data_IF_503309038148
#
_entry.id   IF_503309038148
#
_cell.length_a   1.000
_cell.length_b   1.000
_cell.length_c   1.000
_cell.angle_alpha   90.00
_cell.angle_beta   90.00
_cell.angle_gamma   90.00
#
_symmetry.space_group_name_H-M   'P 1'
#
loop_
_entity.id
_entity.type
_entity.pdbx_description
1 polymer ?
#
# COMPACT_ATOMS: atom_id res chain seq x y z
N UNK A 1 13.50 -4.76 8.57
CA UNK A 1 12.25 -5.35 7.78
C UNK A 1 10.90 -5.53 8.79
N UNK A 2 9.95 -4.42 8.68
CA UNK A 2 8.82 -4.70 9.89
C UNK A 2 8.18 -5.64 8.87
N UNK A 3 7.36 -6.25 9.80
CA UNK A 3 6.38 -7.35 9.42
C UNK A 3 5.29 -6.96 8.46
N UNK A 4 4.73 -7.61 7.54
CA UNK A 4 3.40 -6.95 6.74
C UNK A 4 2.16 -7.28 7.24
N UNK A 5 2.33 -8.18 8.12
CA UNK A 5 0.95 -8.02 9.58
C UNK A 5 1.16 -6.39 10.06
N UNK A 6 2.10 -5.86 10.18
CA UNK A 6 2.04 -4.64 11.20
C UNK A 6 1.61 -3.31 10.41
N UNK A 7 1.80 -3.53 9.43
CA UNK A 7 1.43 -2.13 8.58
C UNK A 7 -0.52 -2.53 8.22
N UNK A 8 -0.85 -3.74 8.11
CA UNK A 8 -2.39 -3.59 8.17
C UNK A 8 -3.09 -3.15 9.34
N UNK A 9 -2.32 -3.19 10.75
CA UNK A 9 -2.73 -2.58 12.17
C UNK A 9 -2.65 -1.65 12.00
N UNK A 10 -1.64 -0.77 11.52
CA UNK A 10 -1.36 0.47 11.18
C UNK A 10 -2.72 1.57 10.39
N UNK A 11 -2.92 1.10 9.60
CA UNK A 11 -3.94 1.21 8.87
C UNK A 11 -5.29 1.97 9.31
N UNK A 12 -5.29 0.19 10.27
CA UNK A 12 -6.69 0.29 10.97
C UNK A 12 -6.46 1.20 12.37
N UNK A 13 -5.75 1.27 12.63
CA UNK A 13 -5.45 2.79 13.75
C UNK A 13 -5.06 3.79 13.30
N UNK A 14 -5.05 3.94 11.70
CA UNK A 14 -5.22 5.63 11.19
C UNK A 14 -6.67 5.98 10.75
N UNK A 15 -6.96 4.78 10.25
CA UNK A 15 -8.90 5.24 9.86
C UNK A 15 -9.56 5.16 11.22
N UNK A 16 -9.40 4.78 12.21
CA UNK A 16 -9.84 5.29 13.87
C UNK A 16 -9.59 6.35 13.81
N UNK A 17 -8.55 7.20 13.67
CA UNK A 17 -8.35 8.36 14.02
C UNK A 17 -9.14 9.43 12.45
N UNK A 18 -8.95 8.59 11.44
CA UNK A 18 -9.86 9.93 10.56
C UNK A 18 -11.68 9.25 10.47
N UNK A 19 -12.10 8.49 11.15
CA UNK A 19 -13.33 8.63 12.10
C UNK A 19 -13.58 9.44 13.16
N UNK A 20 -12.86 9.48 13.99
CA UNK A 20 -12.84 10.51 15.21
C UNK A 20 -12.69 11.95 14.96
N UNK A 21 -12.15 11.86 13.68
CA UNK A 21 -12.07 13.90 13.32
C UNK A 21 -13.13 13.82 12.55
N UNK A 22 -14.16 12.84 11.84
CA UNK A 22 -15.70 13.05 10.83
C UNK A 22 -16.17 13.41 11.51
N UNK A 23 -16.42 12.73 12.88
CA UNK A 23 -17.19 12.93 14.44
C UNK A 23 -17.16 13.90 15.37
N UNK A 24 -15.76 14.70 14.97
CA UNK A 24 -15.72 15.67 15.64
C UNK A 24 -16.07 17.12 15.01
N UNK A 25 -16.33 16.91 13.70
CA UNK A 25 -16.46 17.98 12.43
C UNK A 25 -17.84 17.67 12.87
N UNK A 26 -18.99 16.84 12.52
CA UNK A 26 -20.11 16.81 12.36
C UNK A 26 -20.96 17.17 13.52
N UNK A 27 -20.48 16.74 15.10
CA UNK A 27 -21.23 16.75 16.25
C UNK A 27 -20.70 18.62 16.61
N UNK A 28 -19.76 19.18 15.94
CA UNK A 28 -19.76 20.53 16.61
C UNK A 28 -18.25 21.22 17.11
N UNK A 29 -17.61 22.12 16.42
CA UNK A 29 -15.85 22.26 16.52
C UNK A 29 -15.77 22.79 17.98
N UNK A 30 -14.90 21.91 18.98
CA UNK A 30 -15.06 23.15 20.30
C UNK A 30 -13.40 22.76 20.04
N UNK A 31 -12.60 24.01 20.54
CA UNK A 31 -11.42 23.77 20.90
C UNK A 31 -10.47 23.01 21.39
N UNK A 32 -11.19 22.15 22.83
CA UNK A 32 -10.43 21.28 23.51
C UNK A 32 -10.51 20.29 23.32
N UNK A 33 -11.60 19.96 22.47
CA UNK A 33 -12.22 18.48 21.82
C UNK A 33 -10.96 18.28 20.48
N UNK A 34 -10.91 19.52 19.72
CA UNK A 34 -9.75 19.45 18.56
C UNK A 34 -8.74 19.26 18.74
N UNK A 35 -8.00 20.12 20.28
CA UNK A 35 -6.43 20.18 20.33
C UNK A 35 -6.24 18.30 21.21
N UNK A 36 -7.07 18.26 22.11
CA UNK A 36 -7.29 16.47 22.77
C UNK A 36 -7.14 15.59 21.73
N UNK A 37 -7.98 15.70 20.20
CA UNK A 37 -7.91 14.70 19.59
C UNK A 37 -6.55 15.09 19.07
N UNK A 38 -6.36 15.95 18.54
CA UNK A 38 -4.65 16.25 18.05
C UNK A 38 -3.68 15.53 18.85
N UNK A 39 -3.26 15.55 20.07
CA UNK A 39 -2.59 15.11 20.35
C UNK A 39 -2.15 13.86 20.89
N UNK A 40 -3.73 12.82 20.85
CA UNK A 40 -3.96 12.08 20.88
C UNK A 40 -3.52 11.05 19.45
N UNK A 41 -3.98 11.79 18.75
CA UNK A 41 -3.49 11.11 17.13
C UNK A 41 -1.77 11.49 16.98
N UNK A 42 -1.35 12.16 17.52
CA UNK A 42 0.09 12.05 17.34
C UNK A 42 0.66 11.35 18.14
N UNK A 43 0.23 11.48 19.16
CA UNK A 43 0.89 10.37 20.52
C UNK A 43 0.50 8.54 19.36
N UNK A 44 -0.33 8.44 18.88
CA UNK A 44 -0.67 7.11 18.53
C UNK A 44 0.05 7.38 16.96
N UNK A 45 0.40 7.89 16.11
CA UNK A 45 1.14 7.82 15.16
C UNK A 45 2.67 7.56 15.41
N UNK A 46 2.98 8.24 16.39
CA UNK A 46 4.35 8.41 17.38
C UNK A 46 4.54 6.82 17.63
N UNK A 47 3.82 5.93 18.27
CA UNK A 47 3.66 4.90 18.53
C UNK A 47 4.33 3.88 17.65
N UNK A 48 3.02 4.14 16.43
CA UNK A 48 3.11 3.24 15.35
C UNK A 48 4.14 3.42 13.96
N UNK A 49 4.84 4.30 13.77
CA UNK A 49 5.66 4.67 12.72
C UNK A 49 6.70 4.87 13.78
N UNK A 50 7.14 5.73 14.93
CA UNK A 50 8.28 5.99 15.02
C UNK A 50 7.85 7.41 15.43
N UNK A 51 8.66 8.36 16.84
CA UNK A 51 8.06 9.63 17.17
C UNK A 51 8.86 10.47 16.11
N UNK A 52 10.22 10.22 15.30
CA UNK A 52 10.72 10.51 14.53
C UNK A 52 10.88 10.30 12.88
N UNK A 53 9.71 9.37 12.75
CA UNK A 53 9.18 9.69 11.57
C UNK A 53 8.82 10.81 10.83
N UNK A 54 9.29 11.20 9.53
CA UNK A 54 8.97 12.18 8.70
C UNK A 54 7.60 12.24 9.03
N UNK A 55 6.36 11.11 8.46
CA UNK A 55 4.78 11.37 8.38
C UNK A 55 4.61 12.20 9.93
N UNK A 56 4.80 11.65 11.44
CA UNK A 56 4.66 11.93 11.99
C UNK A 56 5.15 13.71 12.80
N UNK A 57 5.99 13.77 11.85
CA UNK A 57 6.65 15.56 12.62
C UNK A 57 5.66 16.27 11.37
N UNK A 58 5.26 15.87 10.45
CA UNK A 58 4.53 16.56 9.34
C UNK A 58 3.30 16.65 9.48
N UNK A 59 2.65 15.55 10.42
CA UNK A 59 1.14 16.16 11.11
C UNK A 59 1.27 16.67 12.06
N UNK A 60 2.11 16.95 13.00
CA UNK A 60 2.47 17.86 14.54
C UNK A 60 2.44 19.35 13.66
N UNK A 61 2.59 19.56 12.83
CA UNK A 61 3.06 20.64 12.55
C UNK A 61 1.55 21.05 11.47
N UNK A 62 0.81 20.10 11.55
CA UNK A 62 -0.78 21.22 11.61
C UNK A 62 -1.40 21.98 12.39
N UNK A 63 -1.21 23.06 11.98
CA UNK A 63 -1.43 24.11 12.79
C UNK A 63 -2.58 24.46 13.25
N UNK A 64 -3.22 24.62 14.15
CA UNK A 64 -4.73 24.83 15.15
C UNK A 64 -4.57 25.46 15.96
N UNK A 65 -4.40 26.16 15.49
CA UNK A 65 -4.10 28.16 15.64
C UNK A 65 -3.88 29.55 14.64
N UNK A 66 -4.91 30.59 14.84
CA UNK A 66 -4.19 31.82 14.53
C UNK A 66 -3.25 32.44 15.43
N UNK A 67 -2.51 33.43 14.57
CA UNK A 67 -1.54 34.17 16.04
C UNK A 67 -2.50 35.39 15.92
N UNK A 68 -3.48 35.91 15.53
CA UNK A 68 -4.02 37.06 15.49
C UNK A 68 -5.29 37.02 17.37
N UNK A 69 -4.78 37.28 18.10
CA UNK A 69 -6.08 36.85 18.95
C UNK A 69 -5.76 38.58 20.04
N UNK A 70 -6.79 38.92 20.19
CA UNK A 70 -7.16 39.52 21.52
C UNK A 70 -8.73 40.23 21.45
N UNK A 71 -9.52 40.62 19.91
CA UNK A 71 -10.55 41.23 19.88
C UNK A 71 -11.01 40.71 19.36
N UNK A 72 -11.80 39.34 18.29
CA UNK A 72 -12.58 39.52 17.46
C UNK A 72 -13.48 37.71 17.42
N UNK A 73 -15.02 37.91 17.65
CA UNK A 73 -15.98 36.71 17.26
C UNK A 73 -15.52 35.06 17.14
N UNK A 74 -16.14 34.47 18.21
CA UNK A 74 -16.16 33.09 18.55
C UNK A 74 -16.53 32.28 16.89
N UNK A 75 -16.91 32.76 15.83
CA UNK A 75 -16.79 32.72 14.87
C UNK A 75 -15.36 32.42 13.75
N UNK A 76 -14.90 33.49 14.21
CA UNK A 76 -13.04 32.79 13.48
C UNK A 76 -12.29 31.74 14.44
N UNK A 77 -12.67 31.49 15.48
CA UNK A 77 -12.08 30.40 16.19
C UNK A 77 -12.48 28.91 15.72
N UNK A 78 -13.82 28.92 15.95
CA UNK A 78 -14.31 27.35 15.34
C UNK A 78 -13.59 27.27 13.49
N UNK A 79 -13.58 28.32 12.81
CA UNK A 79 -13.10 28.00 11.22
C UNK A 79 -11.99 27.53 11.54
N UNK A 80 -11.28 28.37 12.73
CA UNK A 80 -9.68 27.91 12.75
C UNK A 80 -9.30 26.64 13.00
N UNK A 81 -9.95 26.39 13.79
CA UNK A 81 -9.69 24.40 14.55
C UNK A 81 -10.94 23.67 13.42
N UNK A 82 -12.03 24.55 12.39
CA UNK A 82 -12.07 23.53 11.02
C UNK A 82 -11.21 23.10 10.15
N UNK A 83 -10.64 24.14 9.74
CA UNK A 83 -9.40 24.06 9.08
C UNK A 83 -8.59 23.16 9.57
N UNK A 84 -8.36 23.26 10.71
CA UNK A 84 -7.10 22.31 11.40
C UNK A 84 -7.37 20.67 11.16
N UNK A 85 -8.91 20.08 11.77
CA UNK A 85 -9.61 19.19 11.51
C UNK A 85 -9.38 18.61 9.72
N UNK A 86 -9.88 19.54 9.40
CA UNK A 86 -9.84 19.05 7.91
C UNK A 86 -8.69 18.97 6.96
N UNK A 87 -7.36 19.41 7.28
CA UNK A 87 -5.65 19.28 6.85
C UNK A 87 -5.93 18.13 7.56
N UNK A 88 -6.14 17.99 9.11
CA UNK A 88 -5.44 16.58 9.05
C UNK A 88 -6.38 15.37 9.14
N UNK A 89 -7.37 15.78 8.71
CA UNK A 89 -8.19 13.98 7.92
C UNK A 89 -7.47 14.23 6.36
N UNK A 90 -7.40 15.21 5.86
CA UNK A 90 -6.81 15.02 4.28
C UNK A 90 -5.54 14.30 4.67
N UNK A 91 -4.66 14.75 5.31
CA UNK A 91 -3.10 14.45 6.02
C UNK A 91 -3.17 12.90 5.90
N UNK A 92 -4.28 12.35 6.91
CA UNK A 92 -4.40 10.64 7.66
C UNK A 92 -5.02 10.16 6.71
N UNK A 93 -5.66 10.61 5.23
CA UNK A 93 -6.27 9.79 4.07
C UNK A 93 -5.21 9.76 3.17
N UNK A 94 -4.71 10.49 3.03
CA UNK A 94 -3.30 10.44 1.94
C UNK A 94 -2.37 9.53 2.70
N UNK A 95 -1.73 9.83 4.16
CA UNK A 95 -1.15 8.38 4.56
C UNK A 95 -1.23 7.01 4.42
N UNK A 96 -3.02 7.12 4.83
CA UNK A 96 -3.49 5.64 4.43
C UNK A 96 -3.13 5.08 3.04
N UNK A 97 -3.07 6.02 1.86
CA UNK A 97 -2.86 5.81 0.46
C UNK A 97 -1.16 5.72 0.11
N UNK A 98 -0.77 6.13 0.63
CA UNK A 98 0.86 6.09 1.04
C UNK A 98 1.32 5.07 1.58
N UNK A 99 0.88 4.27 2.64
CA UNK A 99 1.01 3.01 3.45
C UNK A 99 0.44 1.54 2.62
N UNK A 100 -0.70 2.26 2.50
CA UNK A 100 -1.29 1.38 1.41
C UNK A 100 -0.59 0.71 0.07
N UNK A 101 -0.09 1.85 -0.85
CA UNK A 101 1.03 1.19 -1.64
C UNK A 101 2.23 1.56 -1.41
N UNK A 102 2.88 1.58 0.14
CA UNK A 102 4.10 1.01 0.32
C UNK A 102 4.14 -0.56 0.41
N UNK A 103 3.01 -1.05 0.99
CA UNK A 103 2.19 -2.08 1.38
C UNK A 103 2.32 -3.47 0.16
N UNK A 104 1.16 -2.85 -0.97
CA UNK A 104 1.19 -3.14 -2.39
C UNK A 104 2.03 -3.04 -3.17
N UNK A 105 3.22 -1.67 -2.85
CA UNK A 105 4.62 -1.83 -3.65
C UNK A 105 5.56 -2.22 -2.73
N UNK A 106 5.49 -3.36 -3.42
CA UNK A 106 7.10 -4.44 -3.08
C UNK A 106 8.04 -3.35 -3.37
N UNK A 107 9.37 -2.72 -2.66
CA UNK A 107 10.31 -2.37 -3.67
C UNK A 107 11.17 -2.84 -4.36
N UNK A 108 11.33 -2.86 -5.97
CA UNK A 108 12.21 -3.76 -6.46
C UNK A 108 11.60 -4.48 -7.05
N UNK A 109 10.03 -5.00 -7.35
CA UNK A 109 9.11 -5.64 -7.75
C UNK A 109 8.08 -4.96 -8.85
N UNK A 110 8.53 -4.46 -10.36
CA UNK A 110 7.26 -3.99 -10.97
C UNK A 110 5.79 -4.81 -10.99
N UNK A 111 4.96 -3.98 -10.94
CA UNK A 111 3.60 -4.30 -11.03
C UNK A 111 3.37 -5.88 -11.82
N UNK A 112 2.85 -6.76 -11.27
CA UNK A 112 2.47 -8.02 -11.83
C UNK A 112 2.11 -8.08 -13.64
N UNK A 113 1.03 -6.89 -13.70
CA UNK A 113 0.97 -6.82 -15.22
C UNK A 113 1.23 -5.95 -16.46
N UNK A 114 2.60 -4.84 -15.48
CA UNK A 114 4.16 -4.77 -15.93
C UNK A 114 5.01 -5.73 -16.41
N UNK A 115 5.21 -6.45 -15.46
CA UNK A 115 5.75 -7.70 -15.23
C UNK A 115 5.36 -8.70 -16.74
N UNK A 116 4.48 -9.33 -16.97
CA UNK A 116 3.75 -9.72 -17.80
C UNK A 116 3.41 -9.35 -19.41
N UNK A 117 3.92 -7.96 -19.10
CA UNK A 117 3.91 -6.96 -20.33
C UNK A 117 4.94 -7.04 -20.91
N UNK A 118 6.27 -6.91 -19.86
CA UNK A 118 7.13 -7.02 -20.11
C UNK A 118 8.17 -8.37 -21.14
N UNK A 119 7.53 -9.46 -20.19
CA UNK A 119 8.04 -10.80 -21.02
C UNK A 119 7.21 -10.88 -22.16
N UNK A 120 5.87 -10.86 -22.25
CA UNK A 120 5.07 -10.49 -23.89
C UNK A 120 5.96 -9.76 -24.76
N UNK A 121 6.37 -8.40 -24.38
CA UNK A 121 7.58 -8.19 -25.17
C UNK A 121 8.40 -8.70 -25.70
N UNK A 122 9.37 -9.42 -24.66
CA UNK A 122 10.54 -10.09 -24.77
C UNK A 122 9.99 -11.06 -25.80
N UNK A 123 9.24 -12.01 -25.60
CA UNK A 123 8.99 -12.95 -26.79
C UNK A 123 8.74 -12.44 -27.57
N UNK A 124 7.94 -11.95 -27.87
CA UNK A 124 7.44 -11.13 -29.35
C UNK A 124 8.89 -10.00 -29.98
N UNK A 125 9.88 -10.25 -29.35
CA UNK A 125 11.39 -9.13 -29.89
C UNK A 125 12.37 -9.93 -30.06
N UNK A 126 12.71 -12.09 -29.12
CA UNK A 126 13.65 -12.06 -28.65
C UNK A 126 13.27 -13.55 -29.52
N UNK A 127 12.20 -14.02 -29.26
CA UNK A 127 11.83 -15.78 -29.82
C UNK A 127 11.56 -15.39 -30.84
N UNK A 128 12.68 -15.63 -31.69
CA UNK A 128 12.55 -16.31 -33.51
C UNK A 128 11.52 -17.74 -33.85
N UNK A 129 11.26 -18.24 -33.40
CA UNK A 129 10.70 -19.34 -33.51
C UNK A 129 9.07 -19.14 -33.47
N UNK A 130 7.96 -19.08 -34.29
CA UNK A 130 7.22 -18.85 -34.15
C UNK A 130 6.28 -19.98 -33.53
N UNK A 131 6.51 -21.30 -33.24
CA UNK A 131 6.51 -22.22 -32.32
C UNK A 131 6.55 -22.34 -31.01
N UNK A 132 7.83 -22.26 -30.60
CA UNK A 132 8.02 -21.66 -29.39
C UNK A 132 7.36 -20.71 -28.95
N UNK A 133 7.29 -19.63 -29.67
CA UNK A 133 6.84 -18.13 -28.85
C UNK A 133 5.15 -18.37 -28.74
N UNK A 134 4.52 -19.08 -29.38
CA UNK A 134 3.40 -19.46 -29.62
C UNK A 134 2.95 -20.53 -28.16
N UNK A 135 3.60 -21.37 -27.85
CA UNK A 135 4.00 -21.96 -26.49
C UNK A 135 3.69 -21.01 -25.29
N UNK A 136 4.94 -20.07 -25.37
CA UNK A 136 5.29 -19.36 -24.94
C UNK A 136 4.32 -18.25 -24.33
N UNK A 137 3.55 -17.75 -25.47
CA UNK A 137 2.56 -16.73 -24.96
C UNK A 137 1.62 -17.40 -23.90
N UNK A 138 1.14 -18.71 -24.68
CA UNK A 138 -0.20 -18.99 -24.18
C UNK A 138 0.42 -19.95 -22.58
N UNK A 139 2.12 -19.71 -22.39
CA UNK A 139 2.13 -20.00 -20.80
C UNK A 139 2.41 -18.72 -20.09
N UNK A 140 2.73 -18.21 -19.98
CA UNK A 140 2.74 -16.46 -19.84
C UNK A 140 1.55 -16.00 -19.52
N UNK A 141 0.51 -16.55 -20.71
CA UNK A 141 -0.82 -16.10 -20.19
C UNK A 141 -1.54 -16.54 -19.04
N UNK A 142 -1.50 -18.19 -19.26
CA UNK A 142 -1.79 -18.76 -17.86
C UNK A 142 -1.51 -18.82 -16.48
N UNK A 143 -0.29 -18.33 -16.33
CA UNK A 143 0.28 -17.77 -15.42
C UNK A 143 -0.33 -16.19 -14.84
N UNK A 144 -0.41 -15.17 -15.86
CA UNK A 144 -0.74 -14.03 -15.40
C UNK A 144 -2.32 -14.23 -14.76
N UNK A 145 -3.14 -15.07 -15.94
CA UNK A 145 -4.37 -15.20 -15.27
C UNK A 145 -4.91 -16.08 -13.87
N UNK A 146 -4.18 -16.86 -14.04
CA UNK A 146 -4.12 -17.59 -12.49
C UNK A 146 -3.61 -17.08 -11.74
N UNK A 147 -2.86 -16.86 -11.66
CA UNK A 147 -2.21 -15.76 -10.45
C UNK A 147 -2.87 -14.31 -10.12
N UNK A 148 -3.55 -14.05 -11.02
CA UNK A 148 -4.42 -12.72 -10.64
C UNK A 148 -5.61 -13.24 -9.99
N UNK A 149 -6.23 -14.26 -10.47
CA UNK A 149 -7.29 -15.20 -10.16
C UNK A 149 -7.53 -15.70 -8.72
N UNK A 150 -5.90 -16.04 -8.47
CA UNK A 150 -5.66 -17.20 -7.34
C UNK A 150 -6.19 -18.39 -7.61
N UNK A 151 -6.29 -18.54 -8.96
CA UNK A 151 -7.08 -20.28 -8.95
C UNK A 151 -5.84 -21.09 -9.25
N UNK A 152 -4.54 -20.56 -9.87
CA UNK A 152 -3.40 -21.60 -10.10
C UNK A 152 -2.69 -22.43 -8.61
N UNK A 153 -2.22 -23.46 -8.99
CA UNK A 153 -2.02 -23.55 -7.88
C UNK A 153 -0.05 -24.05 -8.30
N UNK A 154 0.72 -24.39 -6.72
CA UNK A 154 2.26 -24.02 -7.08
C UNK A 154 2.57 -25.06 -7.83
N UNK A 155 2.38 -26.60 -8.05
CA UNK A 155 2.13 -27.51 -9.11
C UNK A 155 2.40 -27.12 -10.49
N UNK A 156 1.11 -26.28 -11.21
CA UNK A 156 0.82 -25.73 -12.45
C UNK A 156 1.83 -24.73 -12.67
N UNK A 157 2.20 -24.10 -11.39
CA UNK A 157 3.07 -22.60 -11.72
C UNK A 157 4.37 -23.15 -12.08
N UNK A 158 5.13 -24.50 -11.08
CA UNK A 158 6.01 -24.87 -11.38
C UNK A 158 6.23 -25.78 -12.93
N UNK A 159 5.25 -26.51 -13.28
CA UNK A 159 5.00 -26.99 -14.49
C UNK A 159 5.25 -25.91 -16.08
N UNK A 160 4.66 -24.92 -15.85
CA UNK A 160 5.05 -23.39 -16.94
C UNK A 160 6.51 -22.91 -16.70
N UNK A 161 6.90 -22.86 -15.67
CA UNK A 161 8.59 -22.55 -15.60
C UNK A 161 9.32 -23.11 -15.53
N UNK A 162 8.82 -24.44 -16.00
CA UNK A 162 9.92 -25.75 -16.21
C UNK A 162 10.15 -25.73 -17.75
N UNK A 163 8.93 -25.80 -18.50
CA UNK A 163 8.93 -25.74 -19.67
C UNK A 163 9.15 -24.66 -20.45
N UNK A 164 9.04 -22.98 -19.44
CA UNK A 164 9.36 -21.75 -19.87
C UNK A 164 10.95 -21.91 -20.45
N UNK A 165 11.97 -22.12 -19.24
CA UNK A 165 13.04 -22.37 -19.41
C UNK A 165 13.54 -23.88 -19.86
N UNK A 166 13.06 -24.23 -20.46
CA UNK A 166 13.25 -25.46 -21.25
C UNK A 166 13.12 -24.55 -23.31
N UNK A 167 12.60 -23.89 -23.11
CA UNK A 167 12.28 -23.31 -24.68
C UNK A 167 12.68 -21.89 -24.51
N UNK A 168 13.50 -21.09 -23.60
CA UNK A 168 14.13 -19.68 -23.30
C UNK A 168 14.54 -19.43 -22.01
N UNK A 169 16.09 -20.12 -21.74
CA UNK A 169 16.30 -19.41 -20.69
C UNK A 169 16.68 -18.05 -20.33
N UNK A 170 16.83 -17.03 -21.30
CA UNK A 170 16.68 -15.69 -20.86
C UNK A 170 15.06 -15.12 -20.55
N UNK A 171 13.92 -15.80 -20.95
CA UNK A 171 13.09 -15.57 -20.50
C UNK A 171 12.43 -16.21 -19.08
N UNK A 172 13.36 -17.19 -18.75
CA UNK A 172 12.79 -17.43 -16.98
C UNK A 172 13.60 -16.80 -16.03
N UNK A 173 14.82 -15.99 -16.57
CA UNK A 173 15.33 -15.57 -16.01
C UNK A 173 15.09 -14.05 -15.35
N UNK A 174 14.27 -13.61 -16.33
CA UNK A 174 13.62 -12.31 -16.49
C UNK A 174 12.64 -12.77 -15.15
N UNK A 175 11.52 -13.79 -15.08
CA UNK A 175 10.95 -14.16 -14.55
C UNK A 175 10.75 -15.07 -13.28
N UNK A 176 12.21 -15.09 -13.20
CA UNK A 176 12.51 -14.97 -11.42
C UNK A 176 12.07 -14.40 -10.17
N UNK A 177 12.29 -12.98 -10.54
CA UNK A 177 11.63 -12.23 -9.52
C UNK A 177 10.45 -12.20 -9.26
N UNK A 178 9.07 -12.53 -10.73
CA UNK A 178 8.16 -13.14 -10.21
C UNK A 178 7.70 -14.34 -9.62
N UNK A 179 8.31 -14.84 -9.64
CA UNK A 179 8.23 -16.58 -8.80
C UNK A 179 8.44 -15.81 -7.37
N UNK A 180 9.55 -15.29 -7.05
CA UNK A 180 10.22 -14.83 -6.09
C UNK A 180 9.13 -14.66 -4.88
N UNK A 181 8.23 -13.09 -5.51
CA UNK A 181 7.07 -12.59 -5.07
C UNK A 181 5.71 -13.12 -4.81
N UNK A 182 5.46 -14.55 -5.92
CA UNK A 182 4.64 -15.10 -6.25
C UNK A 182 4.75 -15.95 -4.59
N UNK A 183 5.88 -17.05 -4.48
CA UNK A 183 5.98 -17.83 -3.47
C UNK A 183 6.17 -16.73 -1.98
N UNK A 184 6.48 -16.23 -1.92
CA UNK A 184 6.53 -14.91 -0.57
C UNK A 184 5.39 -14.61 -0.64
N UNK A 185 4.21 -13.79 -1.02
CA UNK A 185 2.80 -14.02 -0.85
C UNK A 185 2.32 -15.28 -0.30
N UNK A 186 2.43 -16.30 -1.10
CA UNK A 186 1.84 -17.78 -0.76
C UNK A 186 2.13 -18.23 0.69
N UNK A 187 3.64 -18.00 1.32
CA UNK A 187 4.15 -18.39 2.22
C UNK A 187 3.60 -17.55 3.51
N UNK A 188 3.26 -16.10 2.93
CA UNK A 188 2.13 -15.36 4.01
C UNK A 188 0.70 -15.75 3.95
N UNK A 189 0.22 -16.48 3.32
CA UNK A 189 -0.99 -16.70 3.51
C UNK A 189 -1.03 -18.47 4.38
N UNK A 190 -0.29 -18.91 3.89
CA UNK A 190 -0.02 -20.55 4.23
C UNK A 190 0.49 -20.79 5.94
N UNK A 191 0.98 -19.51 6.45
CA UNK A 191 1.18 -19.10 7.64
C UNK A 191 0.07 -18.93 9.01
N UNK A 192 -1.22 -18.10 7.72
CA UNK A 192 -2.33 -17.98 8.92
C UNK A 192 -3.43 -19.46 8.89
N UNK A 193 -3.29 -20.44 8.56
CA UNK A 193 -3.68 -21.69 8.85
C UNK A 193 -2.64 -22.80 9.35
N UNK A 194 -2.40 -22.60 10.59
CA UNK A 194 -2.65 -24.28 11.15
C UNK A 194 -2.40 -23.80 12.98
N UNK A 195 -3.77 -23.84 14.08
CA UNK A 195 -3.38 -24.66 15.22
C UNK A 195 -2.23 -23.98 16.33
#
# INVERSE_FOLDING_TARGET
MRSRSSIGNYIVLIRDLVSDVEDILDDGIEQDSSLQWKNRATGILGRILGKDHIYVKEFDRIEFSTPFFDDFDEILEEETFRIGLEDARSYLISLIDELESEHNCTPGLMDMESLFAEMNRYVLTHVGDPMARSSLHNRITRLRNGMMAGDISGDEVRHHMEHIGYLDTGLYERMVPLLTWYYIQGAGFKGAHNN
#
